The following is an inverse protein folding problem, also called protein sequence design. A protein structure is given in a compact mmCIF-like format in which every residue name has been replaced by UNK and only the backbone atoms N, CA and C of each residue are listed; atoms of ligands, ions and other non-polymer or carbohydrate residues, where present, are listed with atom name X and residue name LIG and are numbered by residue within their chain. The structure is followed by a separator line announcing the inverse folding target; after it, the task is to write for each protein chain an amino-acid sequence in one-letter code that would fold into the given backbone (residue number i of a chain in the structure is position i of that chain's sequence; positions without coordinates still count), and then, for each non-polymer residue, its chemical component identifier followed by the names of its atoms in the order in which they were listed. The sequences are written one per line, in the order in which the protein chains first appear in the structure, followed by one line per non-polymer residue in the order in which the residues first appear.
data_IF_073638243456
#
_entry.id   IF_073638243456
#
_cell.length_a   1.000
_cell.length_b   1.000
_cell.length_c   1.000
_cell.angle_alpha   90.00
_cell.angle_beta   90.00
_cell.angle_gamma   90.00
#
_symmetry.space_group_name_H-M   'P 1'
#
loop_
_entity.id
_entity.type
_entity.pdbx_description
1 polymer ?
#
# COMPACT_ATOMS: atom_id res chain seq x y z
N UNK A 1 -28.75 8.33 -77.68
CA UNK A 1 -30.00 7.20 -76.99
C UNK A 1 -29.21 7.23 -75.38
N UNK A 2 -30.54 7.73 -74.19
CA UNK A 2 -30.36 7.15 -73.31
C UNK A 2 -29.99 5.92 -72.79
N UNK A 3 -29.88 5.41 -71.08
CA UNK A 3 -30.79 5.12 -70.45
C UNK A 3 -29.06 4.35 -69.53
N UNK A 4 -29.04 4.89 -68.12
CA UNK A 4 -29.62 4.94 -66.31
C UNK A 4 -30.10 3.56 -66.70
N UNK A 5 -29.60 3.28 -65.25
CA UNK A 5 -29.42 3.15 -63.73
C UNK A 5 -28.30 2.43 -63.11
N UNK A 6 -27.62 2.87 -62.05
CA UNK A 6 -28.08 3.28 -60.52
C UNK A 6 -28.70 1.55 -60.03
N UNK A 7 -27.93 1.22 -58.69
CA UNK A 7 -28.29 0.41 -57.97
C UNK A 7 -27.35 -0.87 -57.31
N UNK A 8 -26.76 -1.32 -55.76
CA UNK A 8 -26.76 -0.83 -54.62
C UNK A 8 -26.08 -1.57 -54.09
N UNK A 9 -25.63 -1.16 -52.53
CA UNK A 9 -24.98 -2.22 -51.40
C UNK A 9 -25.48 -3.41 -51.02
N UNK A 10 -24.45 -4.66 -51.09
CA UNK A 10 -24.72 -5.47 -49.77
C UNK A 10 -23.36 -5.89 -49.08
N UNK A 11 -23.83 -5.73 -47.56
CA UNK A 11 -23.10 -5.48 -46.90
C UNK A 11 -22.13 -6.70 -46.42
N UNK A 12 -21.02 -6.99 -46.30
CA UNK A 12 -20.02 -7.70 -46.70
C UNK A 12 -20.75 -8.71 -45.08
N UNK A 13 -20.74 -10.07 -45.03
CA UNK A 13 -21.23 -10.79 -43.94
C UNK A 13 -20.01 -11.08 -44.04
N UNK A 14 -19.37 -11.00 -41.91
CA UNK A 14 -18.17 -11.80 -41.66
C UNK A 14 -18.23 -13.03 -41.53
N UNK A 15 -16.67 -13.53 -41.91
CA UNK A 15 -16.62 -14.84 -42.61
C UNK A 15 -17.03 -16.05 -40.57
N UNK A 16 -17.73 -16.97 -41.36
CA UNK A 16 -17.92 -18.27 -40.40
C UNK A 16 -16.74 -18.77 -40.26
N UNK A 17 -15.59 -18.28 -38.93
CA UNK A 17 -14.77 -19.18 -38.65
C UNK A 17 -14.79 -18.25 -36.89
N UNK A 18 -16.21 -18.63 -36.46
CA UNK A 18 -16.27 -18.19 -35.17
C UNK A 18 -16.88 -18.99 -34.28
N UNK A 19 -16.98 -20.47 -34.54
CA UNK A 19 -17.61 -21.00 -33.84
C UNK A 19 -17.24 -22.90 -33.74
N UNK A 20 -16.19 -23.26 -32.61
CA UNK A 20 -15.55 -24.04 -32.41
C UNK A 20 -14.24 -24.24 -32.07
N UNK A 21 -13.76 -23.15 -31.56
CA UNK A 21 -11.86 -23.43 -30.79
C UNK A 21 -11.96 -22.91 -29.46
N UNK A 22 -13.58 -22.19 -28.78
CA UNK A 22 -13.62 -21.29 -27.83
C UNK A 22 -13.30 -22.72 -26.23
N UNK A 23 -13.13 -23.77 -26.29
CA UNK A 23 -12.71 -24.98 -25.39
C UNK A 23 -11.84 -25.74 -25.70
N UNK A 24 -10.58 -25.46 -24.80
CA UNK A 24 -9.72 -26.22 -24.64
C UNK A 24 -8.18 -25.35 -24.29
N UNK A 25 -8.21 -24.94 -23.47
CA UNK A 25 -6.77 -24.38 -23.03
C UNK A 25 -6.70 -23.43 -21.83
N UNK A 26 -7.81 -24.15 -21.21
CA UNK A 26 -7.47 -23.51 -19.57
C UNK A 26 -6.59 -24.37 -18.76
N UNK A 27 -5.17 -23.93 -19.38
CA UNK A 27 -4.09 -24.25 -18.43
C UNK A 27 -3.23 -23.92 -18.73
N UNK A 28 -2.77 -22.78 -18.85
CA UNK A 28 -1.64 -21.89 -18.28
C UNK A 28 -1.21 -21.86 -17.04
N UNK A 29 -1.06 -22.34 -16.22
CA UNK A 29 -1.02 -22.19 -14.61
C UNK A 29 0.45 -21.66 -14.60
N UNK A 30 0.70 -20.42 -14.26
CA UNK A 30 2.10 -19.54 -13.93
C UNK A 30 1.34 -18.50 -12.61
N UNK A 31 0.86 -19.31 -11.72
CA UNK A 31 1.55 -19.09 -10.35
C UNK A 31 1.16 -17.71 -9.51
N UNK A 32 0.27 -17.18 -9.50
CA UNK A 32 0.36 -16.03 -8.21
C UNK A 32 0.87 -16.27 -7.68
N UNK A 33 1.88 -14.90 -7.90
CA UNK A 33 3.12 -15.06 -6.92
C UNK A 33 2.40 -14.67 -5.50
N UNK A 34 2.35 -15.92 -4.38
CA UNK A 34 2.29 -15.72 -3.15
C UNK A 34 3.17 -14.75 -2.87
N UNK A 35 2.51 -13.68 -2.94
CA UNK A 35 3.05 -12.12 -2.22
C UNK A 35 3.53 -12.78 -0.62
N UNK A 36 4.82 -12.63 -0.48
CA UNK A 36 4.65 -13.09 1.16
C UNK A 36 4.39 -12.34 1.77
N UNK A 37 2.76 -12.96 2.96
CA UNK A 37 2.25 -11.69 3.36
C UNK A 37 3.32 -11.53 4.92
N UNK A 38 4.58 -11.03 4.85
CA UNK A 38 5.41 -10.38 6.04
C UNK A 38 4.03 -9.84 6.80
N UNK A 39 4.56 -9.88 8.23
CA UNK A 39 3.73 -9.64 9.30
C UNK A 39 2.76 -8.31 8.67
N UNK A 40 1.43 -8.39 9.20
CA UNK A 40 0.67 -7.10 8.67
C UNK A 40 1.02 -6.12 10.02
N UNK A 41 2.05 -4.76 9.74
CA UNK A 41 1.79 -4.14 10.81
C UNK A 41 0.55 -3.63 11.52
N UNK A 42 0.64 -3.94 12.22
CA UNK A 42 -0.74 -3.62 13.09
C UNK A 42 -0.60 -2.06 13.16
N UNK A 43 -1.58 -1.26 12.79
CA UNK A 43 -1.62 0.66 12.98
C UNK A 43 -2.25 0.79 13.89
N UNK A 44 -1.50 1.57 15.42
CA UNK A 44 -1.91 1.99 16.57
C UNK A 44 -1.83 3.40 16.73
N UNK A 45 -2.84 3.67 17.07
CA UNK A 45 -3.45 5.16 17.07
C UNK A 45 -3.00 5.76 18.42
N UNK A 46 -1.75 6.57 18.74
CA UNK A 46 -1.11 7.38 19.70
C UNK A 46 -1.75 8.64 19.58
N UNK A 47 -2.45 9.33 21.22
CA UNK A 47 -2.80 10.59 21.00
C UNK A 47 -1.22 11.37 21.33
N UNK A 48 -1.45 12.50 20.78
CA UNK A 48 -0.28 13.43 21.16
C UNK A 48 -0.75 14.78 21.29
N UNK A 49 -0.12 15.70 21.93
CA UNK A 49 -0.34 17.12 22.00
C UNK A 49 0.28 17.50 20.70
N UNK A 50 -0.06 18.70 20.25
CA UNK A 50 0.76 19.65 19.21
C UNK A 50 1.87 19.36 19.72
N UNK A 51 2.55 19.86 20.84
CA UNK A 51 3.95 19.94 20.73
C UNK A 51 4.70 19.30 20.76
N UNK A 52 4.07 17.72 21.46
CA UNK A 52 4.59 16.45 21.35
C UNK A 52 5.38 16.58 19.69
N UNK A 53 4.15 16.73 18.50
CA UNK A 53 4.11 16.50 17.72
C UNK A 53 5.49 17.05 16.93
N UNK A 54 5.73 18.35 17.43
CA UNK A 54 6.69 19.31 17.00
C UNK A 54 7.73 18.79 17.30
N UNK A 55 7.84 18.52 18.57
CA UNK A 55 9.40 17.80 19.37
C UNK A 55 9.73 16.70 18.21
N UNK A 56 8.72 15.62 18.11
CA UNK A 56 9.21 14.48 17.50
C UNK A 56 9.63 14.82 16.19
N UNK A 57 8.91 15.49 15.49
CA UNK A 57 8.93 15.90 13.86
C UNK A 57 10.47 16.66 13.92
N UNK A 58 10.10 17.57 14.60
CA UNK A 58 12.00 18.28 15.19
C UNK A 58 13.04 17.15 15.26
N UNK A 59 13.12 16.38 16.17
CA UNK A 59 14.10 15.10 16.31
C UNK A 59 14.06 14.44 14.97
N UNK A 60 12.75 13.79 14.62
CA UNK A 60 13.67 12.91 13.37
C UNK A 60 13.81 13.29 12.11
N UNK A 61 13.50 14.94 11.84
CA UNK A 61 14.13 15.64 10.79
C UNK A 61 15.76 15.76 11.28
N UNK A 62 16.11 15.86 12.29
CA UNK A 62 17.84 15.90 13.08
C UNK A 62 18.38 14.89 12.91
N UNK A 63 17.56 13.87 13.13
CA UNK A 63 18.02 12.34 13.12
C UNK A 63 18.00 11.83 11.32
N UNK A 64 17.16 12.45 10.76
CA UNK A 64 17.49 12.39 9.35
C UNK A 64 16.38 10.90 8.89
N UNK A 65 15.67 11.13 10.35
CA UNK A 65 14.37 9.53 9.78
C UNK A 65 12.99 10.24 9.43
N UNK A 66 13.31 10.63 7.62
CA UNK A 66 12.56 10.86 6.95
C UNK A 66 11.92 9.83 6.00
N UNK A 67 10.60 9.93 5.55
CA UNK A 67 10.07 9.13 5.07
C UNK A 67 10.67 9.16 3.30
N UNK A 68 10.06 8.34 2.24
CA UNK A 68 10.44 8.66 0.60
C UNK A 68 9.99 10.20 0.24
N UNK A 69 9.18 10.68 0.41
CA UNK A 69 8.71 12.17 0.28
C UNK A 69 9.56 13.22 1.43
N UNK A 70 10.25 13.25 2.20
CA UNK A 70 11.21 14.01 2.58
C UNK A 70 10.30 14.41 3.72
N UNK A 71 9.38 13.64 4.51
CA UNK A 71 8.48 14.27 6.01
C UNK A 71 8.85 13.46 6.64
N UNK A 72 8.93 13.68 8.35
CA UNK A 72 9.34 13.47 9.18
C UNK A 72 8.58 12.18 9.60
N UNK A 73 9.03 10.90 9.87
CA UNK A 73 9.28 9.78 10.12
C UNK A 73 8.70 9.78 11.58
N UNK A 74 8.08 10.28 12.29
CA UNK A 74 7.40 9.36 13.42
C UNK A 74 7.49 8.40 13.87
N UNK A 75 7.10 7.37 13.29
CA UNK A 75 6.42 5.88 13.66
C UNK A 75 7.85 5.04 13.58
N UNK A 76 9.26 5.53 13.20
CA UNK A 76 10.47 4.95 13.40
C UNK A 76 11.31 5.28 14.04
N UNK A 77 10.91 6.76 14.57
CA UNK A 77 11.57 7.21 15.54
C UNK A 77 11.04 6.73 17.10
N UNK A 78 9.60 6.72 17.15
CA UNK A 78 9.22 6.07 18.33
C UNK A 78 9.58 4.26 18.72
N UNK A 79 9.77 3.72 17.56
CA UNK A 79 9.93 2.55 17.53
C UNK A 79 11.41 2.44 18.05
N UNK A 80 12.42 2.96 17.35
CA UNK A 80 13.96 3.22 17.90
C UNK A 80 13.56 3.97 19.60
N UNK A 81 12.90 4.47 19.79
CA UNK A 81 12.63 4.98 21.34
C UNK A 81 12.39 3.80 22.19
N UNK A 82 11.56 2.93 21.92
CA UNK A 82 10.78 2.03 22.78
C UNK A 82 11.81 0.60 22.49
N UNK A 83 12.62 0.13 21.35
CA UNK A 83 13.82 -0.89 21.43
C UNK A 83 14.78 -0.18 22.51
N UNK A 84 15.10 0.92 22.25
CA UNK A 84 16.49 1.38 23.15
C UNK A 84 15.61 1.35 24.45
N UNK A 85 14.35 1.57 24.87
CA UNK A 85 14.01 1.69 26.22
C UNK A 85 13.77 0.41 26.56
N UNK A 86 13.08 -0.76 25.95
CA UNK A 86 12.98 -1.90 26.71
C UNK A 86 14.65 -2.43 27.01
N UNK A 87 15.91 -1.98 26.26
CA UNK A 87 17.82 -2.58 26.15
C UNK A 87 17.97 -2.29 27.81
N UNK A 88 17.45 -0.70 28.39
CA UNK A 88 17.93 0.10 29.00
C UNK A 88 17.10 0.06 30.23
N UNK A 89 16.20 0.08 30.33
CA UNK A 89 15.11 0.37 31.50
C UNK A 89 14.91 -1.17 31.92
N UNK A 90 14.85 -1.31 33.24
CA UNK A 90 14.75 -2.62 34.17
C UNK A 90 13.31 -2.99 33.87
N UNK A 91 12.76 -4.22 34.29
CA UNK A 91 11.21 -4.73 34.42
C UNK A 91 11.00 -3.42 34.94
N UNK A 92 9.46 -3.12 35.28
CA UNK A 92 8.91 -2.62 35.54
C UNK A 92 9.22 -0.90 36.26
N UNK A 93 10.33 -0.78 35.37
CA UNK A 93 10.57 1.34 35.55
C UNK A 93 9.44 2.05 34.93
N UNK A 94 9.43 3.23 35.56
CA UNK A 94 8.39 4.16 35.14
C UNK A 94 8.66 5.49 36.06
N UNK A 95 8.41 6.16 35.46
CA UNK A 95 9.32 7.47 35.52
C UNK A 95 8.16 8.13 36.81
N UNK A 96 9.51 8.89 37.52
CA UNK A 96 8.71 8.82 38.98
C UNK A 96 7.34 9.61 39.20
N UNK A 97 6.52 9.60 40.06
CA UNK A 97 5.10 10.24 39.90
C UNK A 97 4.40 9.71 38.78
N UNK A 98 4.85 8.58 37.89
CA UNK A 98 3.96 7.80 37.07
C UNK A 98 2.84 7.16 37.55
N UNK A 99 1.00 7.27 37.54
CA UNK A 99 -0.01 6.92 37.59
C UNK A 99 -0.69 6.44 36.50
N UNK A 100 -1.42 5.08 36.34
CA UNK A 100 -2.13 4.90 34.88
C UNK A 100 -3.55 5.91 35.22
N UNK A 101 -3.81 6.34 34.32
CA UNK A 101 -4.76 6.94 34.24
C UNK A 101 -5.74 6.47 33.18
N UNK A 102 -6.92 5.72 33.37
CA UNK A 102 -7.71 5.19 32.38
C UNK A 102 -8.37 6.38 31.71
#
# INVERSE_FOLDING_TARGET
MRFTTRTTGLLAAPPPILVRAAARMHRAGTQARHARQGPRRTMIGVRLTDEQIEQLDWRANSEGLVTKAGEPNRSELIRIMIAYAEQNMPADWRPEGWRYVG
#
